data_IF_901389253282
#
_entry.id   IF_901389253282
#
_cell.length_a   1.000
_cell.length_b   1.000
_cell.length_c   1.000
_cell.angle_alpha   90.00
_cell.angle_beta   90.00
_cell.angle_gamma   90.00
#
_symmetry.space_group_name_H-M   'P 1'
#
loop_
_entity.id
_entity.type
_entity.pdbx_description
1 polymer ?
#
# COMPACT_ATOMS: atom_id res chain seq x y z
N UNK A 1 74.24 7.15 -5.60
CA UNK A 1 73.43 5.87 -5.73
C UNK A 1 72.09 6.64 -5.58
N UNK A 2 71.12 6.42 -6.70
CA UNK A 2 69.89 6.54 -6.32
C UNK A 2 68.50 5.23 -6.00
N UNK A 3 68.01 5.85 -5.36
CA UNK A 3 67.04 4.78 -4.44
C UNK A 3 65.60 4.32 -5.61
N UNK A 4 65.40 3.54 -6.30
CA UNK A 4 64.18 3.15 -7.12
C UNK A 4 63.01 2.62 -5.71
N UNK A 5 62.02 3.88 -6.37
CA UNK A 5 60.74 3.79 -6.16
C UNK A 5 59.75 3.12 -7.04
N UNK A 6 59.28 1.90 -5.99
CA UNK A 6 58.48 0.81 -6.04
C UNK A 6 56.96 1.59 -6.35
N UNK A 7 56.65 1.85 -7.45
CA UNK A 7 54.89 2.12 -7.23
C UNK A 7 54.07 0.78 -7.28
N UNK A 8 53.82 0.38 -6.64
CA UNK A 8 52.61 -0.84 -6.24
C UNK A 8 51.16 0.04 -6.75
N UNK A 9 50.80 -0.38 -7.81
CA UNK A 9 49.55 0.04 -8.48
C UNK A 9 48.56 -1.12 -7.73
N UNK A 10 47.46 -0.35 -6.98
CA UNK A 10 46.41 -1.00 -6.20
C UNK A 10 45.41 -0.89 -7.15
N UNK A 11 44.71 -2.22 -7.84
CA UNK A 11 43.82 -2.25 -8.58
C UNK A 11 42.68 -2.55 -7.18
N UNK A 12 41.88 -0.87 -7.21
CA UNK A 12 40.67 -1.30 -6.18
C UNK A 12 39.38 -1.93 -7.74
N UNK A 13 39.39 -3.11 -7.04
CA UNK A 13 37.76 -3.46 -7.57
C UNK A 13 36.69 -3.31 -7.10
N UNK A 14 36.26 -2.43 -8.23
CA UNK A 14 34.68 -1.65 -7.83
C UNK A 14 33.64 -2.46 -8.61
N UNK A 15 33.35 -3.55 -7.35
CA UNK A 15 32.04 -4.56 -7.71
C UNK A 15 30.98 -3.80 -7.58
N UNK A 16 30.30 -3.80 -8.66
CA UNK A 16 29.02 -2.87 -8.95
C UNK A 16 27.72 -3.85 -7.86
N UNK A 17 27.49 -2.95 -7.17
CA UNK A 17 26.41 -2.90 -5.83
C UNK A 17 25.13 -3.48 -6.60
N UNK A 18 24.77 -4.42 -7.15
CA UNK A 18 23.37 -4.96 -7.24
C UNK A 18 22.59 -4.75 -6.32
N UNK A 19 22.15 -3.41 -6.45
CA UNK A 19 20.70 -2.95 -5.50
C UNK A 19 19.70 -4.16 -5.79
N UNK A 20 19.34 -5.14 -4.67
CA UNK A 20 18.40 -5.80 -4.99
C UNK A 20 16.88 -4.87 -4.75
N UNK A 21 16.01 -4.91 -5.45
CA UNK A 21 15.09 -4.38 -5.42
C UNK A 21 14.00 -4.63 -3.79
N UNK A 22 14.00 -4.17 -3.11
CA UNK A 22 13.12 -4.30 -2.00
C UNK A 22 11.81 -5.20 -2.13
N UNK A 23 11.32 -6.24 -1.83
CA UNK A 23 10.09 -7.21 -2.26
C UNK A 23 8.95 -6.40 -1.50
N UNK A 24 8.11 -5.78 -2.28
CA UNK A 24 6.84 -5.42 -1.68
C UNK A 24 6.82 -5.92 -0.14
N UNK A 25 5.70 -5.82 0.88
CA UNK A 25 5.26 -6.10 2.10
C UNK A 25 4.32 -7.19 1.86
N UNK A 26 3.29 -8.24 2.28
CA UNK A 26 2.95 -8.62 2.29
C UNK A 26 1.33 -7.87 2.49
N UNK A 27 0.59 -7.49 1.96
CA UNK A 27 -0.73 -7.03 1.99
C UNK A 27 -2.06 -7.93 2.75
N UNK A 28 -2.14 -7.78 4.03
CA UNK A 28 -3.47 -8.72 4.60
C UNK A 28 -4.28 -8.29 4.75
N UNK A 29 -5.91 -8.80 4.16
CA UNK A 29 -7.23 -8.66 3.48
C UNK A 29 -7.52 -8.91 4.37
N UNK A 30 -8.87 -8.09 5.01
CA UNK A 30 -9.94 -8.75 5.82
C UNK A 30 -11.22 -8.35 5.26
N UNK A 31 -11.81 -9.21 4.77
CA UNK A 31 -13.24 -9.52 3.79
C UNK A 31 -14.39 -10.47 3.82
N UNK A 32 -15.75 -10.26 3.27
CA UNK A 32 -16.50 -10.87 3.36
C UNK A 32 -16.19 -12.27 1.94
N UNK A 33 -16.62 -13.40 2.26
CA UNK A 33 -16.68 -14.50 1.31
C UNK A 33 -16.89 -13.70 -0.23
N UNK A 34 -18.02 -13.35 0.17
CA UNK A 34 -19.44 -12.97 -1.09
C UNK A 34 -19.05 -12.04 -1.69
N UNK A 35 -17.78 -10.88 -1.25
CA UNK A 35 -17.88 -9.65 -1.87
C UNK A 35 -16.82 -9.83 -3.11
N UNK A 36 -17.53 -9.62 -3.85
CA UNK A 36 -16.92 -9.75 -5.76
C UNK A 36 -15.95 -8.31 -5.62
N UNK A 37 -16.16 -7.21 -5.39
CA UNK A 37 -15.43 -5.97 -5.89
C UNK A 37 -14.15 -6.17 -4.65
N UNK A 38 -14.56 -6.67 -3.44
CA UNK A 38 -13.32 -6.70 -2.75
C UNK A 38 -12.10 -7.85 -3.10
N UNK A 39 -12.43 -8.40 -4.52
CA UNK A 39 -12.02 -9.96 -4.49
C UNK A 39 -10.93 -9.05 -5.89
N UNK A 40 -11.69 -8.62 -6.87
CA UNK A 40 -11.13 -7.55 -7.88
C UNK A 40 -10.10 -6.95 -7.17
N UNK A 41 -10.14 -5.92 -6.04
CA UNK A 41 -9.55 -5.44 -5.36
C UNK A 41 -7.89 -6.23 -5.10
N UNK A 42 -8.44 -7.12 -4.54
CA UNK A 42 -7.64 -7.96 -4.15
C UNK A 42 -6.25 -8.32 -5.31
N UNK A 43 -7.20 -8.56 -6.59
CA UNK A 43 -6.41 -9.33 -8.03
C UNK A 43 -6.21 -7.99 -8.19
N UNK A 44 -6.69 -6.66 -8.28
CA UNK A 44 -5.76 -5.59 -8.60
C UNK A 44 -4.05 -5.57 -7.82
N UNK A 45 -3.98 -5.27 -6.39
CA UNK A 45 -2.88 -5.76 -5.98
C UNK A 45 -1.80 -6.47 -6.17
N UNK A 46 -2.34 -7.78 -6.21
CA UNK A 46 -1.76 -8.67 -6.54
C UNK A 46 -0.92 -8.58 -8.16
N UNK A 47 -2.04 -8.14 -9.35
CA UNK A 47 -1.49 -7.41 -10.54
C UNK A 47 -0.20 -6.72 -10.31
N UNK A 48 -0.65 -5.82 -9.68
CA UNK A 48 0.64 -4.64 -9.11
C UNK A 48 2.17 -5.30 -8.30
N UNK A 49 1.87 -6.41 -7.72
CA UNK A 49 3.19 -7.13 -7.10
C UNK A 49 2.89 -7.18 -5.92
N UNK A 50 2.43 -6.69 -5.03
CA UNK A 50 1.76 -7.08 -4.12
C UNK A 50 1.81 -8.93 -3.57
N UNK A 51 2.28 -9.48 -2.70
CA UNK A 51 1.47 -10.73 -2.13
C UNK A 51 0.50 -10.04 -1.26
N UNK A 52 -0.58 -10.88 -1.40
CA UNK A 52 -1.74 -10.61 -0.87
C UNK A 52 -2.37 -11.83 -0.20
N UNK A 53 -2.64 -11.81 1.09
CA UNK A 53 -3.12 -12.55 2.04
C UNK A 53 -4.40 -12.52 2.48
N UNK A 54 -5.54 -13.21 1.84
CA UNK A 54 -7.08 -12.46 2.58
C UNK A 54 -7.51 -13.37 4.00
N UNK A 55 -8.24 -12.88 4.66
CA UNK A 55 -9.16 -13.30 6.29
C UNK A 55 -10.26 -13.16 5.51
N UNK A 56 -10.84 -14.43 5.28
CA UNK A 56 -12.59 -14.18 4.64
C UNK A 56 -13.48 -14.18 6.10
N UNK A 57 -14.36 -13.24 6.54
CA UNK A 57 -15.51 -13.13 7.39
C UNK A 57 -16.66 -12.81 7.72
N UNK A 58 -17.61 -13.24 8.20
CA UNK A 58 -18.80 -12.23 8.61
C UNK A 58 -19.07 -10.79 8.59
N UNK A 59 -18.04 -11.01 9.66
CA UNK A 59 -18.28 -9.38 9.97
C UNK A 59 -16.74 -8.63 10.02
N UNK A 60 -16.18 -7.93 9.11
CA UNK A 60 -15.20 -7.29 9.20
C UNK A 60 -15.24 -5.94 10.21
N UNK A 61 -15.82 -5.14 11.00
CA UNK A 61 -16.30 -3.91 11.52
C UNK A 61 -14.85 -4.48 12.45
N UNK A 62 -14.87 -5.73 13.31
CA UNK A 62 -13.98 -5.52 14.64
C UNK A 62 -12.73 -5.32 14.03
N UNK A 63 -12.41 -5.57 13.09
CA UNK A 63 -10.84 -5.10 12.17
C UNK A 63 -11.30 -3.80 12.10
N UNK A 64 -11.84 -3.08 11.45
CA UNK A 64 -11.76 -1.60 10.53
C UNK A 64 -11.33 -0.70 12.32
N UNK A 65 -12.41 -1.28 13.25
CA UNK A 65 -12.00 -0.84 14.91
C UNK A 65 -10.70 -0.68 15.47
N UNK A 66 -10.28 -2.06 15.43
CA UNK A 66 -8.71 -2.33 15.79
C UNK A 66 -7.60 -1.73 14.79
N UNK A 67 -7.67 -1.78 13.72
CA UNK A 67 -7.12 -0.80 12.89
C UNK A 67 -7.03 0.33 13.03
N UNK A 68 -8.22 1.46 13.33
CA UNK A 68 -8.49 3.32 13.35
C UNK A 68 -9.16 3.70 12.69
N UNK A 69 -9.99 2.84 11.73
CA UNK A 69 -10.70 3.20 10.87
C UNK A 69 -11.64 4.68 11.11
N UNK A 70 -11.52 5.81 10.93
CA UNK A 70 -12.03 6.98 11.62
C UNK A 70 -13.88 6.64 11.38
N UNK A 71 -14.84 7.07 11.51
CA UNK A 71 -16.21 6.96 12.02
C UNK A 71 -16.09 7.33 10.28
N UNK A 72 -17.22 7.05 10.12
CA UNK A 72 -17.81 7.68 8.55
C UNK A 72 -16.66 6.89 7.27
N UNK A 73 -15.60 7.26 7.78
CA UNK A 73 -14.57 6.36 6.85
C UNK A 73 -14.72 4.82 6.05
N UNK A 74 -15.45 4.47 6.56
CA UNK A 74 -15.25 2.87 5.96
C UNK A 74 -15.92 2.45 4.57
N UNK A 75 -15.05 0.98 4.70
CA UNK A 75 -15.72 0.72 2.88
C UNK A 75 -16.01 -0.96 3.13
N UNK A 76 -16.35 -1.94 2.20
CA UNK A 76 -16.56 -3.26 2.09
C UNK A 76 -15.11 -3.73 2.81
N UNK A 77 -14.27 -3.76 2.57
CA UNK A 77 -13.21 -4.33 3.50
C UNK A 77 -11.96 -3.73 4.06
N UNK A 78 -11.13 -4.66 4.91
CA UNK A 78 -10.02 -3.57 5.50
C UNK A 78 -8.44 -4.14 5.22
N UNK A 79 -7.70 -3.62 5.10
CA UNK A 79 -6.44 -3.99 4.87
C UNK A 79 -5.43 -3.66 5.86
N UNK A 80 -4.23 -3.99 5.99
CA UNK A 80 -2.92 -3.51 6.88
C UNK A 80 -1.67 -4.18 5.80
N UNK A 81 -0.50 -3.13 5.55
CA UNK A 81 0.52 -3.57 5.27
C UNK A 81 1.56 -2.90 5.93
N UNK A 82 3.22 -3.47 6.27
CA UNK A 82 3.78 -2.69 6.62
C UNK A 82 3.56 -1.80 8.04
N UNK A 83 2.37 -2.02 8.69
CA UNK A 83 1.95 -1.06 9.95
C UNK A 83 1.04 0.09 9.50
N UNK A 84 0.69 0.58 8.20
CA UNK A 84 -0.46 0.72 7.24
C UNK A 84 -1.59 0.50 7.50
N UNK A 85 -2.84 1.00 7.62
CA UNK A 85 -3.94 0.27 7.53
C UNK A 85 -4.49 0.96 5.94
N UNK A 86 -4.98 0.46 5.22
CA UNK A 86 -5.73 0.44 3.89
C UNK A 86 -7.07 0.21 3.73
N UNK A 87 -7.86 0.92 4.10
CA UNK A 87 -9.48 0.82 3.96
C UNK A 87 -10.15 0.97 2.65
N UNK A 88 -10.72 0.06 1.93
CA UNK A 88 -11.62 -0.11 1.20
C UNK A 88 -10.65 0.62 -0.53
N UNK A 89 -11.36 0.53 -1.52
CA UNK A 89 -10.24 0.56 -2.74
C UNK A 89 -9.27 1.91 -3.28
N UNK A 90 -8.39 1.79 -2.02
CA UNK A 90 -7.63 2.49 -2.51
C UNK A 90 -6.65 1.99 -3.55
N UNK A 91 -6.12 2.48 -4.78
CA UNK A 91 -5.27 2.24 -5.92
C UNK A 91 -3.57 1.91 -5.00
N UNK A 92 -3.58 0.61 -6.13
CA UNK A 92 -2.48 -0.21 -5.30
C UNK A 92 -0.83 0.91 -5.63
N UNK A 93 -0.59 2.16 -6.88
CA UNK A 93 0.05 2.84 -6.61
C UNK A 93 0.18 3.79 -5.63
N UNK A 94 -0.86 4.52 -4.62
CA UNK A 94 -1.20 5.24 -3.83
C UNK A 94 -0.76 4.30 -2.31
N UNK A 95 -0.86 2.88 -2.03
CA UNK A 95 -0.16 2.44 -1.51
C UNK A 95 1.21 1.91 -1.25
N UNK A 96 1.42 2.23 -2.85
CA UNK A 96 3.26 2.01 -2.83
C UNK A 96 3.81 3.41 -2.75
N UNK A 97 2.88 4.54 -2.70
CA UNK A 97 4.03 6.04 -2.77
C UNK A 97 3.73 5.84 -1.26
N UNK A 98 2.57 5.60 -0.42
CA UNK A 98 2.73 5.63 0.62
C UNK A 98 3.62 4.52 1.57
N UNK A 99 3.98 3.75 0.94
CA UNK A 99 5.16 2.86 1.44
C UNK A 99 6.87 3.30 1.03
N UNK A 100 6.58 4.07 0.39
CA UNK A 100 8.24 4.67 -0.18
C UNK A 100 8.50 6.09 0.73
N UNK A 101 7.02 6.70 0.94
CA UNK A 101 7.48 8.00 1.71
C UNK A 101 7.57 7.25 3.26
N UNK A 102 6.59 6.59 3.71
CA UNK A 102 6.61 6.37 5.09
C UNK A 102 6.54 7.37 6.16
N UNK A 103 5.12 8.09 5.72
CA UNK A 103 5.01 9.01 6.75
C UNK A 103 4.11 9.02 7.92
N UNK A 104 4.54 9.57 8.97
CA UNK A 104 3.75 9.19 10.39
C UNK A 104 2.08 9.18 10.26
N UNK A 105 1.77 8.22 10.06
CA UNK A 105 -0.08 8.45 9.78
C UNK A 105 0.09 6.85 10.05
N UNK A 106 -1.68 6.55 9.98
CA UNK A 106 -2.25 5.38 10.16
C UNK A 106 -2.32 4.69 8.94
N UNK A 107 -2.47 5.65 7.96
CA UNK A 107 -2.55 5.08 6.58
C UNK A 107 -3.58 5.75 5.71
N UNK A 108 -4.40 4.82 5.23
CA UNK A 108 -4.80 5.43 3.97
C UNK A 108 -6.56 4.74 3.52
N UNK A 109 -7.79 5.75 3.47
CA UNK A 109 -8.93 5.57 2.99
C UNK A 109 -9.45 5.72 2.29
N UNK A 110 -10.32 5.22 1.04
CA UNK A 110 -11.09 5.40 0.22
C UNK A 110 -12.71 4.82 0.88
N UNK A 111 -13.31 5.99 1.20
CA UNK A 111 -14.66 5.82 1.87
C UNK A 111 -15.73 5.40 0.95
N UNK A 112 -16.50 4.55 1.55
CA UNK A 112 -17.67 3.77 0.35
C UNK A 112 -17.04 3.10 -0.58
N UNK A 113 -17.79 2.95 -1.63
CA UNK A 113 -16.98 2.43 -2.91
C UNK A 113 -17.52 2.87 -4.11
N UNK A 114 -16.73 3.69 -4.17
CA UNK A 114 -16.30 4.61 -5.55
C UNK A 114 -16.09 3.94 -6.76
N UNK A 115 -17.12 4.25 -7.99
CA UNK A 115 -17.44 3.42 -8.71
C UNK A 115 -16.43 3.25 -9.53
N UNK A 116 -15.49 4.24 -9.71
CA UNK A 116 -14.12 4.15 -10.92
C UNK A 116 -13.14 3.23 -9.99
N UNK A 117 -13.09 3.05 -8.82
CA UNK A 117 -11.95 2.94 -8.18
C UNK A 117 -11.51 1.36 -8.03
N UNK A 118 -10.68 0.70 -8.13
CA UNK A 118 -9.39 -0.41 -8.75
C UNK A 118 -11.03 -1.66 -7.73
N UNK A 119 -11.23 -2.55 -9.01
CA UNK A 119 -12.31 -3.30 -8.32
C UNK A 119 -13.71 -3.46 -7.90
N UNK A 120 -13.99 -2.14 -8.38
CA UNK A 120 -15.17 -1.54 -8.38
C UNK A 120 -15.19 -1.38 -10.55
N UNK A 121 -14.16 -0.75 -10.98
CA UNK A 121 -14.24 -0.39 -12.20
C UNK A 121 -15.42 -0.33 -13.19
N UNK A 122 -16.36 0.50 -12.70
CA UNK A 122 -17.11 0.54 -13.65
C UNK A 122 -16.82 1.83 -14.23
N UNK A 123 -17.86 1.25 -15.98
CA UNK A 123 -17.77 2.46 -17.05
C UNK A 123 -17.91 3.97 -16.85
N UNK A 124 -17.09 4.92 -16.89
CA UNK A 124 -16.73 5.96 -16.60
C UNK A 124 -15.71 6.91 -15.88
N UNK A 125 -15.04 7.76 -15.52
CA UNK A 125 -14.42 8.55 -15.06
C UNK A 125 -15.06 9.49 -13.87
N UNK A 126 -15.77 8.68 -12.81
CA UNK A 126 -16.28 9.71 -11.45
C UNK A 126 -15.01 9.94 -10.96
N UNK A 127 -15.34 11.32 -9.99
CA UNK A 127 -13.82 11.34 -9.59
C UNK A 127 -13.67 11.22 -7.56
N UNK A 128 -12.86 10.71 -7.61
CA UNK A 128 -12.92 10.00 -5.91
C UNK A 128 -11.54 10.62 -5.30
N UNK A 129 -11.51 10.29 -3.92
CA UNK A 129 -10.32 10.72 -3.34
C UNK A 129 -10.10 9.96 -2.47
N UNK A 130 -8.51 10.14 -2.08
CA UNK A 130 -7.95 9.21 -1.16
C UNK A 130 -7.74 9.80 -0.07
N UNK A 131 -7.82 9.43 0.80
CA UNK A 131 -7.35 10.46 2.54
C UNK A 131 -6.47 9.46 3.37
N UNK A 132 -5.74 10.30 2.94
CA UNK A 132 -4.67 10.08 4.61
C UNK A 132 -5.11 10.32 5.63
N UNK A 133 -4.69 9.08 7.00
CA UNK A 133 -5.67 9.23 8.05
C UNK A 133 -4.07 9.43 9.26
N UNK A 134 -4.42 10.65 9.75
CA UNK A 134 -3.21 11.49 10.83
C UNK A 134 -3.58 10.11 11.81
N UNK A 135 -2.56 10.27 12.92
CA UNK A 135 -2.29 9.75 14.11
C UNK A 135 -3.38 9.79 14.71
N UNK A 136 -3.64 11.14 15.02
CA UNK A 136 -4.91 11.54 15.96
C UNK A 136 -6.79 11.12 15.32
N UNK A 137 -6.64 10.36 14.00
CA UNK A 137 -7.86 9.70 13.30
C UNK A 137 -8.59 11.12 12.57
N UNK A 138 -7.60 12.23 12.27
CA UNK A 138 -7.93 12.87 11.55
C UNK A 138 -7.97 12.99 9.69
N UNK A 139 -8.37 13.24 8.80
CA UNK A 139 -8.19 12.89 7.42
C UNK A 139 -7.97 14.32 6.56
N UNK A 140 -6.84 13.88 6.08
CA UNK A 140 -6.65 14.66 4.44
C UNK A 140 -6.24 14.43 3.37
N UNK A 141 -6.89 15.01 2.40
CA UNK A 141 -6.80 14.63 0.57
C UNK A 141 -5.11 13.98 0.51
N UNK A 142 -5.17 12.96 0.10
CA UNK A 142 -4.05 12.10 -0.15
C UNK A 142 -3.64 11.74 -1.66
N UNK A 143 -4.89 11.75 -2.64
CA UNK A 143 -4.61 11.23 -4.09
C UNK A 143 -6.38 11.94 -4.28
N UNK A 144 -6.50 12.28 -6.03
CA UNK A 144 -7.68 12.29 -6.42
C UNK A 144 -7.09 11.75 -7.91
N UNK A 145 -8.50 11.06 -8.15
CA UNK A 145 -8.58 10.25 -9.13
C UNK A 145 -10.05 10.37 -10.12
#
# INVERSE_FOLDING_TARGET
>A
MKPAIRTTVLLALFAPAVWAAEALPTVKVYKTPTCGCCSNWVDHMKASGFKVVTQDMNDVTPHKQRLGVPPAMGSCHTAEVAGYLIEGHVPAADVKRLLAEKPQAKGLVSPGMPQSAPGMDAPGKQPYEIFLVRQDGSTATYARH
#
